data_IF_636456849341
#
_entry.id   IF_636456849341
#
_cell.length_a   1.000
_cell.length_b   1.000
_cell.length_c   1.000
_cell.angle_alpha   90.00
_cell.angle_beta   90.00
_cell.angle_gamma   90.00
#
_symmetry.space_group_name_H-M   'P 1'
#
loop_
_entity.id
_entity.type
_entity.pdbx_description
1 polymer ?
#
# COMPACT_ATOMS: atom_id res chain seq x y z
N UNK A 1 12.64 -25.17 -3.21
CA UNK A 1 11.14 -24.37 -3.09
C UNK A 1 12.22 -22.69 -3.77
N UNK A 2 11.25 -22.01 -4.60
CA UNK A 2 12.26 -20.69 -4.63
C UNK A 2 11.33 -19.60 -4.03
N UNK A 3 11.42 -18.75 -3.53
CA UNK A 3 11.12 -17.72 -2.41
C UNK A 3 10.48 -16.63 -3.94
N UNK A 4 9.09 -16.20 -3.72
CA UNK A 4 8.32 -15.28 -4.75
C UNK A 4 9.24 -14.22 -4.00
N UNK A 5 9.56 -13.14 -5.17
CA UNK A 5 10.01 -11.78 -4.81
C UNK A 5 8.68 -10.83 -6.21
N UNK A 6 7.75 -10.43 -5.86
CA UNK A 6 7.26 -10.02 -6.76
C UNK A 6 6.41 -8.43 -5.88
N UNK A 7 5.28 -7.85 -6.10
CA UNK A 7 5.00 -6.64 -5.49
C UNK A 7 4.33 -7.17 -4.61
N UNK A 8 3.34 -8.15 -4.71
CA UNK A 8 2.05 -8.51 -3.76
C UNK A 8 3.52 -9.19 -2.78
N UNK A 9 3.82 -9.65 -2.34
CA UNK A 9 5.19 -10.79 -1.60
C UNK A 9 5.61 -9.19 -0.76
N UNK A 10 6.12 -8.01 -1.19
CA UNK A 10 6.48 -6.86 -0.88
C UNK A 10 5.51 -6.36 -0.07
N UNK A 11 4.08 -6.54 -0.18
CA UNK A 11 3.51 -5.64 0.83
C UNK A 11 2.36 -6.72 1.69
N UNK A 12 2.54 -7.67 1.33
CA UNK A 12 2.23 -8.81 2.56
C UNK A 12 2.31 -8.49 4.15
N UNK A 13 3.42 -7.68 4.48
CA UNK A 13 3.71 -7.56 5.34
C UNK A 13 3.65 -5.64 6.41
N UNK A 14 3.31 -5.70 7.52
CA UNK A 14 2.59 -3.98 7.55
C UNK A 14 3.70 -3.20 7.74
N UNK A 15 4.84 -3.83 8.15
CA UNK A 15 6.02 -3.01 8.46
C UNK A 15 6.39 -2.56 7.02
N UNK A 16 6.60 -3.33 5.92
CA UNK A 16 6.88 -3.14 4.72
C UNK A 16 6.36 -2.08 4.11
N UNK A 17 4.60 -1.83 4.41
CA UNK A 17 4.16 -0.85 3.84
C UNK A 17 4.28 0.54 4.55
N UNK A 18 4.76 0.25 5.86
CA UNK A 18 4.89 1.57 6.31
C UNK A 18 6.33 2.07 5.52
N UNK A 19 7.29 1.39 5.59
CA UNK A 19 8.52 1.66 5.15
C UNK A 19 8.44 2.21 3.35
N UNK A 20 7.45 1.26 2.60
CA UNK A 20 6.84 2.11 1.32
C UNK A 20 6.33 3.45 1.32
N UNK A 21 5.43 3.35 2.29
CA UNK A 21 4.44 5.00 2.58
C UNK A 21 5.56 6.07 3.01
N UNK A 22 6.93 5.75 3.90
CA UNK A 22 7.80 6.77 4.15
C UNK A 22 8.65 7.11 3.22
N UNK A 23 9.27 5.71 2.08
CA UNK A 23 10.10 6.15 0.95
C UNK A 23 9.23 6.61 -0.26
N UNK A 24 7.72 6.95 0.02
CA UNK A 24 7.29 7.71 -1.10
C UNK A 24 6.76 9.42 -1.26
N UNK A 25 7.09 9.69 -0.12
CA UNK A 25 7.27 11.04 0.56
C UNK A 25 9.30 11.83 0.20
N UNK A 26 10.41 10.40 0.47
CA UNK A 26 11.38 11.19 0.04
C UNK A 26 12.02 9.98 0.22
N UNK A 27 13.62 9.55 -0.25
CA UNK A 27 14.42 8.47 -0.40
C UNK A 27 15.12 9.09 1.00
N UNK A 28 15.31 7.90 1.43
CA UNK A 28 15.98 8.02 3.42
C UNK A 28 16.80 6.63 3.00
N UNK A 29 17.81 7.23 4.05
CA UNK A 29 19.02 6.47 4.25
C UNK A 29 18.44 5.11 5.35
N UNK A 30 19.60 3.63 5.37
CA UNK A 30 18.77 3.06 6.70
C UNK A 30 18.55 3.44 7.71
N UNK A 31 19.19 4.29 8.31
CA UNK A 31 19.48 4.93 9.99
C UNK A 31 18.16 5.90 9.98
N UNK A 32 17.75 6.75 8.60
CA UNK A 32 16.75 7.17 9.19
C UNK A 32 15.27 6.67 8.69
N UNK A 33 14.94 5.45 8.28
CA UNK A 33 13.90 4.98 8.39
C UNK A 33 13.68 3.89 9.39
N UNK A 34 14.82 3.50 9.96
CA UNK A 34 14.95 2.56 11.39
C UNK A 34 14.46 3.48 12.42
N UNK A 35 14.75 4.54 12.59
CA UNK A 35 14.14 5.80 13.39
C UNK A 35 12.38 6.12 13.56
N UNK A 36 11.86 5.32 12.77
CA UNK A 36 10.59 5.58 13.11
C UNK A 36 9.88 4.20 13.18
N UNK A 37 10.83 3.51 13.84
CA UNK A 37 10.13 1.67 13.50
C UNK A 37 10.85 1.57 15.22
N UNK A 38 9.92 0.47 16.12
CA UNK A 38 10.43 -0.16 17.69
C UNK A 38 11.25 -1.14 17.46
N UNK A 39 11.54 -1.41 16.14
CA UNK A 39 12.17 -2.83 15.99
C UNK A 39 13.92 -2.86 15.65
N UNK A 40 14.55 -4.18 16.15
CA UNK A 40 16.13 -3.61 15.53
C UNK A 40 16.18 -3.52 14.33
N UNK A 41 17.90 -2.77 14.10
CA UNK A 41 18.20 -2.50 12.57
C UNK A 41 18.19 -3.53 11.94
N UNK A 42 18.73 -4.73 12.19
CA UNK A 42 18.64 -6.23 11.28
C UNK A 42 17.50 -6.57 11.08
N UNK A 43 16.45 -6.13 11.84
CA UNK A 43 15.18 -6.16 10.65
C UNK A 43 14.71 -5.55 9.87
N UNK A 44 14.94 -3.91 10.16
CA UNK A 44 14.60 -3.27 9.07
C UNK A 44 15.78 -3.29 7.82
N UNK A 45 16.72 -3.58 8.19
CA UNK A 45 17.74 -4.23 6.86
C UNK A 45 16.90 -5.38 6.05
N UNK A 46 16.56 -6.02 6.73
CA UNK A 46 15.99 -7.47 5.97
C UNK A 46 14.96 -7.35 5.76
N UNK A 47 14.20 -6.21 5.96
CA UNK A 47 12.62 -5.63 5.47
C UNK A 47 12.93 -5.34 4.00
N UNK A 48 14.06 -4.14 3.83
CA UNK A 48 14.65 -3.76 3.03
C UNK A 48 15.37 -4.37 2.17
N UNK A 49 15.84 -4.90 2.64
CA UNK A 49 16.41 -6.40 1.89
C UNK A 49 15.11 -7.42 0.33
N UNK A 50 14.11 -7.18 1.33
CA UNK A 50 12.92 -7.89 0.37
C UNK A 50 12.64 -7.19 -0.46
N UNK A 51 12.27 -6.02 -0.02
CA UNK A 51 11.51 -4.95 -1.11
C UNK A 51 12.51 -4.30 -2.34
N UNK A 52 13.74 -4.54 -1.86
CA UNK A 52 14.66 -4.10 -3.08
C UNK A 52 14.70 -5.82 -3.85
N UNK A 53 14.58 -6.88 -3.42
CA UNK A 53 14.36 -8.06 -4.48
C UNK A 53 13.20 -8.06 -5.10
N UNK A 54 12.17 -7.58 -4.83
CA UNK A 54 11.22 -7.49 -5.10
C UNK A 54 10.74 -6.13 -5.67
N UNK A 55 11.99 -5.48 -6.12
CA UNK A 55 12.26 -4.09 -7.45
C UNK A 55 11.04 -3.18 -6.85
N UNK A 56 10.76 -3.04 -5.76
CA UNK A 56 9.74 -2.27 -5.31
C UNK A 56 10.83 -0.65 -4.77
N UNK A 57 11.71 -1.32 -4.45
CA UNK A 57 12.77 0.09 -3.90
C UNK A 57 13.85 0.05 -4.77
N UNK A 58 14.78 0.76 -5.35
CA UNK A 58 16.07 1.10 -5.88
C UNK A 58 17.28 1.69 -4.91
N UNK A 59 18.32 1.25 -4.41
CA UNK A 59 19.36 1.96 -3.77
C UNK A 59 20.62 2.66 -4.67
N UNK A 60 20.88 4.04 -3.96
CA UNK A 60 21.77 4.95 -4.45
C UNK A 60 22.25 5.03 -3.32
N UNK A 61 23.90 5.12 -3.85
CA UNK A 61 25.02 5.59 -3.50
C UNK A 61 24.83 6.75 -3.44
N UNK A 62 24.75 7.96 -2.56
CA UNK A 62 25.51 8.97 -2.65
C UNK A 62 26.69 10.02 -1.52
N UNK A 63 28.08 9.60 -2.16
CA UNK A 63 29.27 10.22 -1.54
C UNK A 63 29.09 8.43 -0.26
N UNK A 64 29.27 8.75 0.55
CA UNK A 64 29.02 7.27 1.68
C UNK A 64 27.96 6.95 2.08
N UNK A 65 26.93 7.88 1.68
CA UNK A 65 25.19 6.52 1.98
C UNK A 65 24.81 6.41 0.73
N UNK A 66 23.98 5.28 1.30
CA UNK A 66 22.89 4.27 0.36
C UNK A 66 21.82 4.66 1.02
N UNK A 67 21.21 5.67 0.21
CA UNK A 67 19.74 6.23 0.06
C UNK A 67 19.08 4.87 -0.54
N UNK A 68 17.40 4.72 -0.08
CA UNK A 68 16.68 3.76 -0.59
C UNK A 68 15.74 4.29 -1.21
N UNK A 69 15.28 4.17 -2.19
CA UNK A 69 14.37 5.20 -3.16
C UNK A 69 13.22 4.39 -3.64
N UNK A 70 11.73 4.63 -3.40
CA UNK A 70 10.68 3.95 -4.08
C UNK A 70 10.73 3.86 -5.73
N UNK A 71 10.07 3.06 -6.10
CA UNK A 71 9.87 2.61 -7.93
C UNK A 71 8.50 2.79 -7.64
N UNK A 72 7.47 3.42 -7.87
CA UNK A 72 5.94 3.77 -7.95
C UNK A 72 5.59 2.82 -9.25
N UNK A 73 6.41 2.57 -10.31
CA UNK A 73 6.22 1.69 -11.46
C UNK A 73 5.62 -0.01 -10.64
N UNK A 74 6.09 -0.17 -10.09
CA UNK A 74 6.29 -1.70 -9.71
C UNK A 74 4.58 -1.93 -8.73
N UNK A 75 4.60 -0.55 -8.21
CA UNK A 75 2.75 -0.43 -7.01
C UNK A 75 1.66 -0.54 -7.78
N UNK A 76 2.34 0.37 -9.62
CA UNK A 76 1.47 0.28 -10.36
C UNK A 76 0.58 -0.91 -11.06
N UNK A 77 1.31 -2.45 -10.53
CA UNK A 77 0.75 -3.63 -10.79
C UNK A 77 -0.43 -3.87 -10.15
N UNK A 78 -0.32 -3.37 -8.72
CA UNK A 78 -1.12 -3.25 -7.66
C UNK A 78 -2.28 -2.72 -7.94
N UNK A 79 -2.51 -1.32 -8.33
CA UNK A 79 -3.88 -0.88 -9.07
C UNK A 79 -4.05 -1.23 -10.05
N UNK A 80 -3.59 -2.04 -10.88
CA UNK A 80 -3.93 -2.75 -12.34
C UNK A 80 -4.92 -3.79 -11.63
N UNK A 81 -4.39 -4.62 -11.20
CA UNK A 81 -5.14 -5.80 -10.44
C UNK A 81 -6.39 -5.42 -9.80
N UNK A 82 -6.31 -4.08 -8.99
CA UNK A 82 -7.38 -3.91 -7.80
C UNK A 82 -8.57 -3.25 -8.70
N UNK A 83 -7.63 -2.72 -10.24
CA UNK A 83 -8.60 -2.00 -10.90
C UNK A 83 -9.72 -2.88 -11.59
N UNK A 84 -9.21 -4.16 -11.39
CA UNK A 84 -10.57 -5.14 -12.03
C UNK A 84 -11.87 -5.22 -11.59
N UNK A 85 -11.58 -4.81 -10.35
CA UNK A 85 -12.40 -5.31 -9.44
C UNK A 85 -13.39 -3.86 -9.00
N UNK A 86 -12.79 -2.63 -9.56
CA UNK A 86 -13.41 -1.30 -9.09
C UNK A 86 -15.25 -1.19 -9.50
N UNK A 87 -15.34 -2.06 -10.78
CA UNK A 87 -16.90 -1.66 -11.53
C UNK A 87 -17.40 -2.26 -10.63
N UNK A 88 -17.01 -3.84 -10.00
CA UNK A 88 -18.30 -4.33 -9.01
C UNK A 88 -18.01 -3.37 -7.34
N UNK A 89 -17.38 -2.86 -7.20
CA UNK A 89 -17.44 -1.72 -5.68
C UNK A 89 -18.45 -0.49 -6.08
N UNK A 90 -18.37 -0.14 -7.37
CA UNK A 90 -18.81 1.42 -7.94
C UNK A 90 -20.48 0.80 -8.23
N UNK A 91 -20.89 -0.53 -8.60
CA UNK A 91 -21.90 -1.00 -8.42
C UNK A 91 -22.90 -1.17 -6.86
N UNK A 92 -22.28 -1.93 -6.59
CA UNK A 92 -22.05 -2.08 -5.01
C UNK A 92 -22.58 -1.26 -4.14
N UNK A 93 -21.71 0.29 -4.60
CA UNK A 93 -21.93 1.60 -3.53
C UNK A 93 -23.52 1.77 -4.40
N UNK A 94 -23.20 2.00 -5.53
CA UNK A 94 -24.45 2.65 -6.26
C UNK A 94 -25.88 2.02 -5.71
N UNK A 95 -25.72 1.00 -5.75
CA UNK A 95 -27.40 -0.41 -5.23
C UNK A 95 -27.41 0.11 -3.90
N UNK A 96 -26.23 -0.03 -2.73
CA UNK A 96 -26.82 0.57 -1.31
C UNK A 96 -27.26 1.79 -1.35
N UNK A 97 -26.47 2.69 -2.50
CA UNK A 97 -27.23 4.36 -2.01
C UNK A 97 -28.73 4.20 -2.30
N UNK A 98 -29.16 3.66 -3.43
CA UNK A 98 -30.76 3.46 -4.08
C UNK A 98 -30.94 2.59 -2.61
N UNK A 99 -30.71 1.65 -2.32
CA UNK A 99 -31.69 1.00 -1.27
C UNK A 99 -31.75 2.11 -0.20
N UNK A 100 -30.90 2.72 0.20
CA UNK A 100 -30.97 3.67 1.37
C UNK A 100 -31.83 4.91 0.68
N UNK A 101 -31.99 5.01 -0.12
CA UNK A 101 -33.05 6.18 -0.40
C UNK A 101 -34.68 5.69 -0.39
N UNK A 102 -34.18 4.45 -1.09
CA UNK A 102 -35.86 4.29 -0.85
C UNK A 102 -36.54 3.69 0.52
N UNK A 103 -35.38 3.17 1.11
CA UNK A 103 -35.73 3.00 2.95
C UNK A 103 -36.37 4.66 3.51
N UNK A 104 -35.68 5.84 2.92
CA UNK A 104 -36.02 6.84 3.57
C UNK A 104 -37.57 7.67 2.94
N UNK A 105 -37.55 7.27 1.57
CA UNK A 105 -38.52 7.36 1.01
C UNK A 105 -40.06 6.91 1.85
N UNK A 106 -39.54 5.22 1.83
CA UNK A 106 -40.97 4.84 2.80
C UNK A 106 -41.26 5.19 3.75
N UNK A 107 -40.31 5.72 4.78
CA UNK A 107 -40.27 6.02 5.84
C UNK A 107 -40.79 7.63 5.85
N UNK A 108 -40.80 8.46 4.73
CA UNK A 108 -41.59 9.64 4.54
C UNK A 108 -43.00 9.60 4.69
N UNK A 109 -43.13 8.50 3.62
CA UNK A 109 -44.64 8.04 3.34
C UNK A 109 -45.03 7.00 4.86
N UNK A 110 -44.48 6.73 5.59
CA UNK A 110 -44.91 6.31 6.88
C UNK A 110 -45.37 7.31 8.27
N UNK A 111 -43.79 8.02 7.98
CA UNK A 111 -44.43 9.14 9.14
C UNK A 111 -45.34 10.15 8.74
N UNK A 112 -45.68 10.53 7.65
CA UNK A 112 -47.30 11.06 7.36
C UNK A 112 -48.40 10.32 7.43
N UNK A 113 -48.74 10.67 8.64
CA UNK A 113 -50.70 10.37 9.29
C UNK A 113 -51.52 11.33 8.59
#
# INVERSE_FOLDING_TARGET
METRRDVYQAITDPTRREIIDLLAQQPMNLNAIAEHFDITRPAISNHIRILHECDIIVIEQVGRERFCKIRPDRLKQVSDWIGKYETLWVEKIESFEKYLYELKSKRKKHGRK
#
